data_IF_489244374711
#
_entry.id   IF_489244374711
#
_cell.length_a   1.000
_cell.length_b   1.000
_cell.length_c   1.000
_cell.angle_alpha   90.00
_cell.angle_beta   90.00
_cell.angle_gamma   90.00
#
_symmetry.space_group_name_H-M   'P 1'
#
loop_
_entity.id
_entity.type
_entity.pdbx_description
1 polymer ?
#
# COMPACT_ATOMS: atom_id res chain seq x y z
N UNK A 1 -12.37 -22.25 30.55
CA UNK A 1 -11.16 -22.13 29.84
C UNK A 1 -11.57 -21.34 28.96
N UNK A 2 -10.78 -19.63 28.56
CA UNK A 2 -11.22 -18.98 27.28
C UNK A 2 -11.09 -20.43 25.99
N UNK A 3 -12.20 -19.78 25.11
CA UNK A 3 -12.00 -20.24 23.95
C UNK A 3 -10.93 -19.98 23.28
N UNK A 4 -10.20 -20.26 22.21
CA UNK A 4 -8.71 -20.22 21.49
C UNK A 4 -9.16 -18.59 20.69
N UNK A 5 -10.68 -18.47 20.68
CA UNK A 5 -11.27 -17.14 19.78
C UNK A 5 -11.24 -15.94 20.87
N UNK A 6 -11.25 -16.14 22.22
CA UNK A 6 -11.32 -15.37 23.26
C UNK A 6 -9.72 -15.05 23.39
N UNK A 7 -9.03 -15.91 23.36
CA UNK A 7 -7.45 -16.10 23.62
C UNK A 7 -6.69 -15.32 22.30
N UNK A 8 -7.04 -15.25 21.42
CA UNK A 8 -6.28 -14.67 20.30
C UNK A 8 -7.02 -13.41 20.55
N UNK A 9 -8.38 -12.83 20.79
CA UNK A 9 -9.07 -11.44 21.07
C UNK A 9 -8.18 -11.08 22.38
N UNK A 10 -7.99 -11.66 23.40
CA UNK A 10 -6.95 -10.65 24.38
C UNK A 10 -5.56 -10.47 23.93
N UNK A 11 -5.15 -11.65 23.28
CA UNK A 11 -3.27 -11.35 22.77
C UNK A 11 -3.28 -10.57 21.90
N UNK A 12 -4.71 -10.18 21.38
CA UNK A 12 -4.65 -8.79 20.12
C UNK A 12 -4.46 -7.75 20.95
N UNK A 13 -6.13 -7.44 21.68
CA UNK A 13 -5.81 -6.09 22.23
C UNK A 13 -4.56 -6.01 23.24
N UNK A 14 -3.66 -6.98 23.66
CA UNK A 14 -2.33 -6.85 24.78
C UNK A 14 -1.54 -6.11 23.43
N UNK A 15 -1.42 -6.69 22.07
CA UNK A 15 0.20 -6.75 21.45
C UNK A 15 -0.37 -5.67 21.05
N UNK A 16 -1.53 -5.03 21.08
CA UNK A 16 -1.82 -3.42 20.23
C UNK A 16 -1.70 -2.09 21.16
N UNK A 17 -1.56 -2.61 22.38
CA UNK A 17 -1.19 -1.79 23.46
C UNK A 17 0.13 -1.34 23.26
N UNK A 18 1.15 -1.75 22.37
CA UNK A 18 2.94 -1.30 22.17
C UNK A 18 2.91 -0.79 21.25
N UNK A 19 1.70 -1.27 20.01
CA UNK A 19 1.85 -1.15 18.45
C UNK A 19 0.53 -1.25 17.73
N UNK A 20 0.02 -0.35 17.21
CA UNK A 20 -1.21 -0.31 16.71
C UNK A 20 -0.88 -0.42 15.19
N UNK A 21 0.20 -1.04 14.32
CA UNK A 21 0.43 -1.17 12.85
C UNK A 21 1.09 -2.30 12.71
N UNK A 22 1.12 -2.80 11.34
CA UNK A 22 1.73 -3.98 11.18
C UNK A 22 2.12 -4.97 12.53
N UNK A 23 1.22 -5.65 13.17
CA UNK A 23 0.87 -6.45 14.26
C UNK A 23 -0.54 -6.62 14.74
N UNK A 24 -0.40 -8.01 14.98
CA UNK A 24 -1.79 -8.58 15.56
C UNK A 24 -1.74 -10.26 15.69
N UNK A 25 -2.69 -10.76 15.98
CA UNK A 25 -3.35 -11.80 16.37
C UNK A 25 -4.68 -12.17 15.89
N UNK A 26 -4.63 -13.24 15.01
CA UNK A 26 -6.22 -13.52 14.05
C UNK A 26 -6.57 -14.84 15.03
N UNK A 27 -8.04 -15.33 15.40
CA UNK A 27 -8.23 -16.55 14.83
C UNK A 27 -8.79 -16.47 13.95
N UNK A 28 -8.11 -17.97 13.28
CA UNK A 28 -8.67 -18.36 11.95
C UNK A 28 -9.60 -19.87 11.82
N UNK A 29 -9.70 -19.97 13.41
CA UNK A 29 -10.54 -21.77 13.62
C UNK A 29 -9.76 -22.51 13.17
N UNK A 30 -10.27 -23.86 13.28
CA UNK A 30 -9.69 -25.23 12.83
C UNK A 30 -10.11 -25.22 11.47
N UNK A 31 -9.29 -24.66 10.60
CA UNK A 31 -9.80 -24.91 9.16
C UNK A 31 -9.06 -26.51 8.69
N UNK A 32 -9.73 -26.96 8.30
CA UNK A 32 -9.11 -28.39 7.92
C UNK A 32 -8.44 -28.35 6.80
N UNK A 33 -6.95 -29.00 7.01
CA UNK A 33 -5.87 -28.53 6.19
C UNK A 33 -7.05 -28.35 4.60
N UNK A 34 -6.81 -27.70 3.89
CA UNK A 34 -6.74 -27.76 2.19
C UNK A 34 -8.43 -26.79 1.72
N UNK A 35 -8.80 -26.83 2.75
CA UNK A 35 -10.16 -25.57 2.29
C UNK A 35 -9.71 -24.19 2.39
N UNK A 36 -9.44 -23.78 1.37
CA UNK A 36 -9.20 -22.43 0.96
C UNK A 36 -10.86 -21.68 1.53
N UNK A 37 -10.53 -20.85 2.57
CA UNK A 37 -11.86 -19.91 3.02
C UNK A 37 -12.69 -19.18 1.55
N UNK A 38 -13.57 -19.91 1.02
CA UNK A 38 -14.52 -19.43 0.00
C UNK A 38 -15.08 -18.49 0.88
N UNK A 39 -15.10 -16.85 0.53
CA UNK A 39 -16.02 -16.28 0.59
C UNK A 39 -17.41 -16.53 0.53
N UNK A 40 -17.91 -17.06 1.33
CA UNK A 40 -19.18 -17.58 1.34
C UNK A 40 -19.84 -16.21 2.12
N UNK A 41 -21.17 -15.29 0.55
CA UNK A 41 -22.08 -14.36 1.17
C UNK A 41 -21.45 -12.63 0.73
N UNK A 42 -21.25 -12.65 -0.92
CA UNK A 42 -21.65 -11.60 -1.95
C UNK A 42 -22.97 -12.03 -2.22
N UNK A 43 -23.89 -11.71 -1.61
CA UNK A 43 -25.31 -11.51 -2.13
C UNK A 43 -25.47 -10.61 -3.54
N UNK A 44 -25.69 -10.78 -4.73
CA UNK A 44 -25.38 -9.56 -5.77
C UNK A 44 -25.99 -8.13 -5.31
N UNK A 45 -24.89 -7.31 -5.06
CA UNK A 45 -24.57 -6.05 -4.84
C UNK A 45 -25.38 -5.50 -6.03
N UNK A 46 -26.80 -4.79 -6.28
CA UNK A 46 -26.99 -4.04 -6.86
C UNK A 46 -25.53 -3.29 -7.46
N UNK A 47 -25.68 -2.83 -8.57
CA UNK A 47 -24.40 -1.95 -9.51
C UNK A 47 -24.75 -0.46 -8.84
N UNK A 48 -23.71 -0.50 -7.75
CA UNK A 48 -24.27 0.65 -6.68
C UNK A 48 -22.77 1.61 -7.04
N UNK A 49 -23.28 2.28 -7.59
CA UNK A 49 -22.64 3.68 -8.36
C UNK A 49 -21.89 4.56 -7.57
N UNK A 50 -21.67 3.78 -6.01
CA UNK A 50 -20.79 4.85 -5.52
C UNK A 50 -18.73 4.21 -5.86
N UNK A 51 -18.27 5.22 -6.76
CA UNK A 51 -16.96 4.93 -6.97
C UNK A 51 -16.05 4.24 -5.73
N UNK A 52 -16.38 4.51 -4.66
CA UNK A 52 -15.98 4.44 -3.08
C UNK A 52 -16.51 2.61 -2.94
N UNK A 53 -17.05 2.14 -3.28
CA UNK A 53 -17.57 0.75 -2.95
C UNK A 53 -16.93 -0.10 -4.23
N UNK A 54 -16.42 0.12 -5.14
CA UNK A 54 -15.15 -0.42 -5.69
C UNK A 54 -14.64 -0.96 -5.27
N UNK A 55 -14.44 -3.04 -5.54
CA UNK A 55 -13.40 -3.51 -4.97
C UNK A 55 -12.15 -4.06 -6.15
N UNK A 56 -12.43 -3.41 -7.18
CA UNK A 56 -11.50 -3.12 -8.32
C UNK A 56 -11.10 -2.00 -8.36
N UNK A 57 -9.67 -1.83 -9.33
CA UNK A 57 -9.52 -0.41 -9.97
C UNK A 57 -10.35 -0.02 -11.10
N UNK A 58 -10.47 1.52 -11.44
CA UNK A 58 -11.89 1.91 -12.02
C UNK A 58 -11.10 3.29 -12.66
N UNK A 59 -11.09 3.30 -14.44
CA UNK A 59 -10.81 4.60 -14.65
C UNK A 59 -12.13 5.56 -15.29
N UNK A 60 -12.15 6.65 -15.03
CA UNK A 60 -13.51 7.57 -15.97
C UNK A 60 -12.57 8.42 -16.18
N UNK A 61 -13.27 9.11 -17.47
CA UNK A 61 -13.32 10.74 -17.72
C UNK A 61 -14.51 11.61 -17.60
N UNK A 62 -14.09 12.44 -16.18
CA UNK A 62 -14.86 13.19 -15.51
C UNK A 62 -15.74 14.43 -16.60
N UNK A 63 -14.79 15.16 -17.45
CA UNK A 63 -15.10 15.86 -18.13
C UNK A 63 -13.99 16.16 -18.98
N UNK A 64 -13.56 16.77 -19.53
CA UNK A 64 -12.46 17.71 -20.87
C UNK A 64 -11.37 17.66 -20.24
N UNK A 65 -11.31 18.00 -19.04
CA UNK A 65 -9.98 18.57 -18.66
C UNK A 65 -10.03 17.93 -17.69
N UNK A 66 -10.62 16.75 -16.83
CA UNK A 66 -10.02 15.64 -15.59
C UNK A 66 -10.76 14.47 -15.74
N UNK A 67 -9.31 13.68 -15.42
CA UNK A 67 -9.59 11.86 -15.66
C UNK A 67 -9.65 11.74 -14.07
N UNK A 68 -10.14 10.85 -13.80
CA UNK A 68 -10.43 9.83 -12.55
C UNK A 68 -9.76 8.41 -12.32
N UNK A 69 -9.41 8.15 -11.83
CA UNK A 69 -8.15 6.73 -11.26
C UNK A 69 -8.89 6.30 -9.86
N UNK A 70 -9.63 5.20 -9.63
CA UNK A 70 -10.21 4.61 -8.62
C UNK A 70 -8.58 2.91 -8.07
N UNK A 71 -8.02 3.03 -7.31
CA UNK A 71 -7.44 2.13 -6.52
C UNK A 71 -7.40 1.87 -5.41
N UNK A 72 -8.37 0.62 -5.22
CA UNK A 72 -8.97 0.04 -4.06
C UNK A 72 -7.70 -0.55 -2.92
N UNK A 73 -6.84 -1.20 -3.75
CA UNK A 73 -5.97 -1.44 -2.71
C UNK A 73 -4.55 -1.56 -3.73
N UNK A 74 -2.99 -2.05 -3.38
CA UNK A 74 -2.14 -2.30 -3.84
C UNK A 74 -1.61 -3.74 -3.86
N UNK A 75 -2.37 -4.49 -3.73
CA UNK A 75 -2.37 -6.31 -3.55
C UNK A 75 -1.43 -7.00 -5.55
N UNK A 76 -0.33 -7.71 -4.41
CA UNK A 76 0.39 -8.04 -5.93
C UNK A 76 -0.69 -8.61 -7.10
N UNK A 77 -1.90 -9.51 -6.15
CA UNK A 77 -3.14 -9.67 -7.36
C UNK A 77 -3.55 -8.69 -8.41
N UNK A 78 -3.60 -7.52 -7.86
CA UNK A 78 -4.43 -6.39 -8.75
C UNK A 78 -3.02 -5.43 -9.82
N UNK A 79 -2.11 -5.71 -9.47
CA UNK A 79 -0.81 -5.19 -10.34
C UNK A 79 -1.45 -4.94 -11.58
N UNK A 80 -1.48 -6.15 -12.20
CA UNK A 80 -2.12 -7.11 -13.82
C UNK A 80 -3.62 -5.79 -14.41
N UNK A 81 -4.19 -5.66 -12.97
CA UNK A 81 -5.34 -5.10 -13.49
C UNK A 81 -5.16 -3.57 -13.29
N UNK A 82 -4.26 -2.99 -12.40
CA UNK A 82 -4.04 -1.57 -12.55
C UNK A 82 -3.18 -1.03 -13.34
N UNK A 83 -2.35 -1.82 -14.50
CA UNK A 83 -1.14 -1.53 -15.27
C UNK A 83 -1.68 -1.48 -16.78
N UNK A 84 -2.90 -2.81 -16.86
CA UNK A 84 -3.57 -3.06 -18.03
C UNK A 84 -4.79 -1.80 -18.46
N UNK A 85 -5.48 -1.18 -17.34
CA UNK A 85 -6.07 -0.04 -17.05
C UNK A 85 -5.28 1.30 -17.43
N UNK A 86 -3.93 1.96 -16.46
CA UNK A 86 -3.19 2.89 -16.85
C UNK A 86 -3.11 2.76 -18.44
N UNK A 87 -2.21 1.41 -18.64
CA UNK A 87 -2.24 1.21 -20.38
C UNK A 87 -3.50 1.53 -21.52
N UNK A 88 -4.45 1.28 -21.39
CA UNK A 88 -5.37 1.43 -21.67
C UNK A 88 -5.87 2.84 -22.22
N UNK A 89 -5.45 3.90 -21.15
CA UNK A 89 -5.82 5.06 -21.01
C UNK A 89 -4.60 5.85 -21.00
N UNK A 90 -3.88 5.55 -21.49
CA UNK A 90 -2.61 6.49 -20.67
C UNK A 90 -2.28 7.73 -22.03
N UNK A 91 -3.02 7.52 -23.57
CA UNK A 91 -3.21 8.53 -24.23
C UNK A 91 -4.36 9.53 -23.81
N UNK A 92 -5.25 9.70 -23.28
CA UNK A 92 -6.22 10.39 -22.36
C UNK A 92 -5.53 10.74 -21.24
N UNK A 93 -5.04 10.34 -20.12
CA UNK A 93 -3.79 10.67 -19.18
C UNK A 93 -3.29 11.61 -19.66
N UNK A 94 -2.51 11.37 -20.85
CA UNK A 94 -1.32 12.27 -21.30
C UNK A 94 -1.83 13.63 -21.59
N UNK A 95 -2.85 13.51 -22.41
CA UNK A 95 -4.02 14.84 -22.95
C UNK A 95 -4.94 15.41 -22.16
N UNK A 96 -4.96 15.23 -20.63
CA UNK A 96 -5.90 15.80 -19.87
C UNK A 96 -5.28 16.64 -18.74
N UNK A 97 -5.77 17.81 -18.66
CA UNK A 97 -4.65 18.57 -17.64
C UNK A 97 -4.54 18.25 -15.89
N UNK A 98 -5.78 17.80 -15.93
CA UNK A 98 -5.96 16.95 -14.00
C UNK A 98 -6.57 15.83 -13.92
N UNK A 99 -5.40 15.41 -13.11
CA UNK A 99 -5.36 13.52 -13.14
C UNK A 99 -6.29 13.57 -11.66
N UNK A 100 -7.26 12.82 -11.51
CA UNK A 100 -7.84 12.41 -9.29
C UNK A 100 -6.93 11.13 -9.98
N UNK A 101 -6.39 10.45 -8.53
CA UNK A 101 -5.89 9.09 -8.27
C UNK A 101 -6.79 9.33 -6.66
N UNK A 102 -7.76 8.68 -6.58
CA UNK A 102 -8.45 8.08 -5.44
C UNK A 102 -7.97 6.88 -4.91
N UNK A 103 -7.15 6.89 -3.84
CA UNK A 103 -6.88 5.93 -2.95
C UNK A 103 -7.44 5.32 -1.72
N UNK A 104 -8.38 6.23 -1.29
CA UNK A 104 -9.13 6.41 -0.46
C UNK A 104 -9.78 4.66 0.08
N UNK A 105 -9.39 4.10 1.43
CA UNK A 105 -9.46 2.56 2.46
C UNK A 105 -8.97 1.79 1.63
N UNK A 106 -7.43 2.41 0.47
CA UNK A 106 -6.55 1.15 0.17
C UNK A 106 -5.51 0.96 1.73
N UNK A 107 -5.52 0.14 2.24
CA UNK A 107 -4.92 -0.52 2.96
C UNK A 107 -3.68 -0.31 3.17
N UNK A 108 -3.08 -0.50 1.51
CA UNK A 108 -1.51 -1.19 1.01
C UNK A 108 -1.70 -2.30 0.12
N UNK A 109 -0.19 -2.42 0.24
CA UNK A 109 -0.09 -4.05 -0.59
C UNK A 109 1.18 -4.22 -1.31
N UNK A 110 1.84 -4.27 -2.63
CA UNK A 110 3.17 -4.30 -2.97
C UNK A 110 3.07 -3.09 -3.68
N UNK A 111 4.70 -2.44 -3.58
CA UNK A 111 5.21 -1.19 -3.82
C UNK A 111 5.03 -1.44 -5.87
N UNK A 112 5.37 -2.72 -6.28
CA UNK A 112 5.17 -2.99 -7.74
C UNK A 112 4.21 -2.49 -8.05
N UNK A 113 2.56 -2.40 -7.21
CA UNK A 113 1.95 -2.67 -8.02
C UNK A 113 1.22 -0.73 -8.50
N UNK A 114 1.85 0.16 -7.88
CA UNK A 114 2.04 1.63 -8.20
C UNK A 114 2.86 1.87 -9.16
N UNK A 115 3.71 0.92 -9.63
CA UNK A 115 5.39 1.42 -10.51
C UNK A 115 4.88 2.33 -12.20
N UNK A 116 3.55 1.31 -12.43
CA UNK A 116 2.54 2.28 -13.81
C UNK A 116 2.60 3.47 -13.64
N UNK A 117 2.16 4.04 -12.35
CA UNK A 117 1.29 5.62 -11.94
C UNK A 117 3.12 5.88 -12.07
N UNK A 118 4.00 6.21 -11.64
CA UNK A 118 5.22 6.71 -11.61
C UNK A 118 5.48 7.93 -12.70
N UNK A 119 5.76 7.47 -13.89
CA UNK A 119 5.99 8.05 -15.26
C UNK A 119 4.98 9.47 -14.90
N UNK A 120 3.45 9.68 -14.48
CA UNK A 120 2.83 10.76 -14.56
C UNK A 120 2.89 11.57 -13.53
N UNK A 121 3.59 11.02 -12.53
CA UNK A 121 4.10 11.61 -11.37
C UNK A 121 5.44 12.48 -11.06
N UNK A 122 5.88 11.83 -11.81
CA UNK A 122 7.68 11.86 -12.14
C UNK A 122 7.74 13.80 -12.49
N UNK A 123 8.51 14.69 -11.55
CA UNK A 123 8.71 15.98 -12.07
C UNK A 123 10.43 15.87 -11.98
N UNK A 124 11.18 15.35 -10.61
CA UNK A 124 12.82 15.27 -10.51
C UNK A 124 12.94 13.93 -10.01
N UNK A 125 14.38 13.60 -9.56
CA UNK A 125 14.54 12.19 -9.31
C UNK A 125 13.84 12.39 -7.69
N UNK A 126 13.58 10.85 -7.64
CA UNK A 126 12.34 10.16 -6.22
C UNK A 126 13.38 9.87 -5.61
N UNK A 127 13.67 9.85 -4.36
CA UNK A 127 14.17 9.61 -3.26
C UNK A 127 13.30 8.33 -2.43
N UNK A 128 13.50 7.51 -2.25
CA UNK A 128 13.22 6.50 -1.41
C UNK A 128 14.01 5.78 -0.51
N UNK A 129 13.69 5.55 0.76
CA UNK A 129 14.23 5.27 2.23
C UNK A 129 13.94 4.19 1.99
N UNK A 130 15.16 3.35 2.04
CA UNK A 130 15.15 1.76 2.50
C UNK A 130 14.52 1.30 3.81
N UNK A 131 14.99 0.47 4.14
CA UNK A 131 14.57 -0.38 5.44
C UNK A 131 15.74 -1.16 6.07
N UNK A 132 16.08 -1.60 6.94
CA UNK A 132 16.43 -2.92 7.94
C UNK A 132 16.29 -4.00 8.15
N UNK A 133 16.05 -5.08 7.63
CA UNK A 133 15.18 -6.67 8.42
C UNK A 133 16.12 -7.24 9.31
N UNK A 134 15.77 -7.22 10.41
CA UNK A 134 15.66 -8.30 11.74
C UNK A 134 15.91 -9.59 11.02
N UNK A 135 17.37 -10.26 10.96
CA UNK A 135 17.28 -11.37 11.04
C UNK A 135 17.00 -12.64 12.06
N UNK A 136 16.02 -13.62 11.72
CA UNK A 136 16.07 -14.43 12.43
C UNK A 136 15.99 -15.89 11.71
N UNK A 137 16.05 -17.08 12.28
CA UNK A 137 15.54 -18.22 11.20
C UNK A 137 14.26 -18.15 10.57
N UNK A 138 13.43 -17.64 11.46
CA UNK A 138 11.77 -17.48 11.44
C UNK A 138 11.54 -16.35 10.51
N UNK A 139 12.04 -15.14 10.45
CA UNK A 139 11.95 -14.07 10.19
C UNK A 139 12.62 -14.27 8.94
N UNK A 140 13.58 -15.18 8.29
CA UNK A 140 14.46 -15.64 6.79
C UNK A 140 13.45 -16.14 5.98
N UNK A 141 12.92 -17.20 6.61
CA UNK A 141 12.18 -17.95 5.83
C UNK A 141 10.67 -17.00 4.75
N UNK A 142 10.61 -15.86 4.98
CA UNK A 142 9.52 -15.00 4.41
C UNK A 142 10.37 -14.62 2.57
N UNK A 143 11.65 -15.04 3.15
CA UNK A 143 12.64 -14.13 1.95
C UNK A 143 12.48 -15.52 0.96
N UNK A 144 12.50 -16.91 1.49
CA UNK A 144 12.44 -17.78 0.70
C UNK A 144 11.26 -18.50 -0.05
N UNK A 145 9.80 -18.27 1.13
CA UNK A 145 8.67 -18.52 0.71
C UNK A 145 8.68 -17.51 -0.60
N UNK A 146 8.55 -16.04 -0.48
CA UNK A 146 9.19 -15.18 -1.57
C UNK A 146 9.30 -15.80 -2.67
N UNK A 147 10.99 -16.30 -2.86
CA UNK A 147 11.90 -16.93 -4.04
C UNK A 147 11.22 -18.08 -4.57
N UNK A 148 9.76 -18.93 -3.77
CA UNK A 148 9.14 -20.01 -4.41
C UNK A 148 8.27 -19.52 -5.00
N UNK A 149 7.38 -18.14 -4.58
CA UNK A 149 5.76 -17.93 -5.20
C UNK A 149 6.01 -17.92 -6.52
N UNK A 150 4.94 -18.46 -7.46
CA UNK A 150 4.83 -18.64 -8.84
C UNK A 150 4.06 -17.06 -9.20
N UNK A 151 3.57 -16.06 -8.37
CA UNK A 151 3.18 -14.71 -8.76
C UNK A 151 4.43 -13.71 -9.42
N UNK A 152 5.66 -14.39 -9.37
CA UNK A 152 7.22 -13.20 -9.30
C UNK A 152 7.51 -14.59 -10.30
N UNK A 153 8.03 -13.40 -11.10
CA UNK A 153 8.85 -13.33 -12.20
C UNK A 153 10.30 -14.11 -11.71
N UNK A 154 11.36 -14.90 -12.57
CA UNK A 154 12.43 -15.94 -12.47
C UNK A 154 13.86 -14.71 -11.46
N UNK A 155 13.76 -13.61 -12.06
CA UNK A 155 14.46 -12.19 -11.49
C UNK A 155 14.55 -11.76 -10.46
N UNK A 156 13.10 -11.82 -9.74
CA UNK A 156 12.73 -10.94 -8.34
C UNK A 156 13.17 -12.43 -7.55
N UNK A 157 12.34 -13.57 -8.09
CA UNK A 157 12.65 -14.97 -7.04
C UNK A 157 14.56 -15.15 -7.33
N UNK A 158 15.16 -15.15 -7.96
CA UNK A 158 16.40 -15.37 -7.64
C UNK A 158 17.01 -13.85 -6.58
N UNK A 159 16.56 -13.05 -6.50
CA UNK A 159 16.80 -11.64 -5.42
C UNK A 159 16.14 -12.11 -4.02
N UNK A 160 14.98 -12.74 -4.00
CA UNK A 160 14.77 -13.09 -2.83
C UNK A 160 15.67 -14.14 -2.31
N UNK A 161 15.99 -15.04 -3.23
CA UNK A 161 16.86 -16.30 -2.25
C UNK A 161 17.94 -15.50 -1.88
N UNK A 162 18.60 -14.46 -2.88
CA UNK A 162 19.81 -13.84 -2.58
C UNK A 162 19.21 -13.39 -1.26
N UNK A 163 18.54 -12.59 -1.07
CA UNK A 163 18.12 -11.99 0.46
C UNK A 163 17.98 -12.72 1.68
N UNK A 164 17.56 -14.06 1.23
CA UNK A 164 17.43 -15.04 2.54
C UNK A 164 18.88 -15.66 2.67
N UNK A 165 19.50 -16.01 1.41
CA UNK A 165 21.27 -16.35 2.33
C UNK A 165 21.87 -14.78 3.18
N UNK A 166 21.39 -13.82 2.49
CA UNK A 166 22.34 -12.81 3.16
C UNK A 166 21.82 -12.64 4.30
N UNK A 167 20.39 -12.90 4.80
CA UNK A 167 19.87 -12.62 6.03
C UNK A 167 20.49 -13.99 6.99
N UNK A 168 20.46 -15.05 6.22
CA UNK A 168 20.96 -16.64 7.19
C UNK A 168 22.60 -16.12 7.54
N UNK A 169 23.40 -15.61 6.88
CA UNK A 169 24.55 -14.87 7.06
C UNK A 169 24.71 -14.11 8.14
N UNK A 170 23.69 -13.49 8.57
CA UNK A 170 23.94 -12.27 9.70
C UNK A 170 22.46 -12.64 10.95
N UNK A 171 22.57 -13.66 11.28
CA UNK A 171 21.35 -13.98 12.16
C UNK A 171 21.77 -12.99 13.65
N UNK A 172 20.55 -12.36 14.22
CA UNK A 172 20.97 -11.80 15.26
C UNK A 172 21.00 -10.04 14.89
N UNK A 173 20.66 -9.97 13.59
CA UNK A 173 21.68 -8.93 13.45
C UNK A 173 20.33 -7.68 12.55
N UNK A 174 20.27 -6.82 12.50
CA UNK A 174 19.87 -5.75 11.40
C UNK A 174 20.03 -5.40 10.30
N UNK A 175 20.00 -6.30 8.74
CA UNK A 175 20.53 -6.46 7.70
C UNK A 175 20.38 -5.58 6.34
N UNK A 176 20.84 -4.45 5.68
CA UNK A 176 20.41 -3.69 4.74
C UNK A 176 20.46 -4.81 3.72
N UNK A 177 18.98 -5.24 2.99
CA UNK A 177 19.19 -6.10 1.93
C UNK A 177 19.30 -5.62 1.19
N UNK A 178 19.63 -3.82 0.39
CA UNK A 178 19.58 -3.33 -1.01
C UNK A 178 21.13 -2.73 -0.92
N UNK A 179 22.13 -2.55 -0.22
CA UNK A 179 23.04 -2.05 0.21
C UNK A 179 22.76 -0.54 -0.15
N UNK A 180 21.84 0.04 0.41
CA UNK A 180 21.70 1.17 -0.16
C UNK A 180 20.35 1.92 0.98
N UNK A 181 21.05 3.05 1.61
CA UNK A 181 19.87 3.94 2.65
C UNK A 181 18.99 4.48 2.00
N UNK A 182 19.42 4.53 0.54
CA UNK A 182 18.44 5.43 -0.11
C UNK A 182 18.31 5.29 -1.69
N UNK A 183 17.38 4.49 -2.49
CA UNK A 183 17.26 4.70 -3.68
C UNK A 183 17.09 6.30 -4.08
N UNK A 184 17.28 6.32 -5.86
CA UNK A 184 17.43 7.37 -6.26
C UNK A 184 16.70 6.88 -7.80
N UNK A 185 15.48 7.12 -7.95
CA UNK A 185 14.61 6.72 -9.18
C UNK A 185 14.85 8.28 -10.04
N UNK A 186 15.72 7.79 -11.64
CA UNK A 186 15.81 8.90 -12.40
C UNK A 186 14.80 8.13 -13.57
N UNK A 187 14.42 9.28 -14.43
CA UNK A 187 13.73 8.91 -15.72
C UNK A 187 13.87 10.30 -16.20
N UNK A 188 14.12 9.55 -18.26
CA UNK A 188 14.42 10.65 -18.54
C UNK A 188 13.42 11.70 -19.30
N UNK A 189 12.32 11.34 -19.05
CA UNK A 189 11.20 12.15 -19.39
C UNK A 189 10.65 12.78 -18.51
N UNK A 190 10.14 14.07 -18.29
CA UNK A 190 9.20 14.83 -17.61
C UNK A 190 8.04 14.59 -18.68
N UNK A 191 6.79 14.00 -18.13
CA UNK A 191 5.92 13.92 -18.97
C UNK A 191 4.85 15.29 -19.23
N UNK A 192 4.24 16.24 -19.77
CA UNK A 192 4.02 17.70 -19.81
C UNK A 192 2.53 17.62 -19.48
N UNK A 193 1.72 16.40 -19.53
CA UNK A 193 0.66 16.25 -19.01
C UNK A 193 0.45 14.98 -18.10
N UNK A 194 -0.48 15.13 -17.26
CA UNK A 194 -1.38 16.01 -16.74
C UNK A 194 -0.59 16.75 -15.61
N UNK A 195 -0.97 18.01 -15.98
CA UNK A 195 -0.67 19.34 -15.23
C UNK A 195 -0.35 19.62 -13.87
N UNK A 196 -1.57 19.08 -13.32
CA UNK A 196 -2.20 19.22 -11.80
C UNK A 196 -2.68 17.18 -11.57
N UNK A 197 -2.71 16.96 -10.41
CA UNK A 197 -2.48 15.59 -9.80
C UNK A 197 -3.01 15.74 -8.18
N UNK A 198 -4.38 15.41 -8.26
CA UNK A 198 -5.14 15.30 -6.86
C UNK A 198 -5.10 13.97 -6.69
N UNK A 199 -4.35 13.59 -5.59
CA UNK A 199 -4.70 12.30 -4.86
C UNK A 199 -4.96 12.38 -3.51
N UNK A 200 -6.13 11.28 -3.70
CA UNK A 200 -7.22 11.38 -2.72
C UNK A 200 -7.18 10.21 -1.73
N UNK A 201 -6.87 11.08 -0.37
CA UNK A 201 -6.61 10.08 0.88
C UNK A 201 -7.53 10.23 2.18
N UNK A 202 -7.92 9.09 3.05
CA UNK A 202 -8.02 9.12 3.72
C UNK A 202 -7.69 8.31 5.33
N UNK A 203 -7.90 8.17 6.08
CA UNK A 203 -7.68 7.46 7.76
C UNK A 203 -7.09 6.17 7.37
N UNK A 204 -7.82 5.17 6.49
CA UNK A 204 -7.77 3.75 6.00
C UNK A 204 -6.52 3.47 5.06
N UNK A 205 -6.08 4.46 4.77
CA UNK A 205 -4.80 4.30 3.91
C UNK A 205 -3.62 4.17 5.11
N UNK A 206 -2.92 2.83 4.81
CA UNK A 206 -1.71 2.32 5.30
C UNK A 206 -0.66 2.21 4.39
N UNK A 207 0.46 1.61 5.23
CA UNK A 207 1.51 0.46 4.33
C UNK A 207 2.09 1.33 3.09
N UNK A 208 1.96 0.26 1.77
CA UNK A 208 2.19 0.62 0.96
C UNK A 208 1.64 1.50 -0.26
N UNK A 209 0.32 2.17 0.25
CA UNK A 209 -0.26 3.44 0.01
C UNK A 209 0.72 4.57 0.75
N UNK A 210 0.38 4.61 1.60
CA UNK A 210 2.10 5.70 2.87
C UNK A 210 2.42 5.85 1.64
N UNK A 211 4.14 4.66 1.18
CA UNK A 211 5.27 4.57 0.22
C UNK A 211 4.94 5.24 -0.72
N UNK A 212 3.05 4.90 -1.44
CA UNK A 212 3.40 5.50 -3.02
C UNK A 212 3.03 7.10 -2.41
N UNK A 213 2.61 7.33 -1.41
CA UNK A 213 2.35 9.04 -1.23
C UNK A 213 3.21 9.26 -0.71
N UNK A 214 4.40 9.36 -0.24
CA UNK A 214 5.46 9.49 -0.50
C UNK A 214 6.60 9.85 -1.09
N UNK A 215 6.73 8.67 -2.24
CA UNK A 215 6.86 8.98 -3.39
C UNK A 215 6.25 10.06 -4.35
N UNK A 216 4.66 10.25 -3.80
CA UNK A 216 4.24 10.88 -4.96
C UNK A 216 4.17 12.65 -4.49
N UNK A 217 4.41 13.17 -2.85
CA UNK A 217 4.78 14.18 -2.92
C UNK A 217 6.04 14.89 -2.99
N UNK A 218 6.55 14.08 -3.51
CA UNK A 218 7.74 14.72 -3.98
C UNK A 218 7.83 15.62 -5.69
N UNK A 219 6.59 15.21 -6.21
CA UNK A 219 6.03 15.95 -7.66
C UNK A 219 5.44 16.99 -7.66
N UNK A 220 5.95 17.97 -8.45
CA UNK A 220 5.43 19.43 -8.09
C UNK A 220 4.38 19.28 -8.93
N UNK A 221 3.88 18.42 -9.16
CA UNK A 221 2.03 18.25 -9.97
C UNK A 221 1.16 17.57 -8.96
N UNK A 222 1.51 17.28 -7.71
CA UNK A 222 0.81 16.57 -6.93
C UNK A 222 0.41 17.05 -5.72
N UNK A 223 -0.69 17.19 -4.97
CA UNK A 223 -1.36 17.66 -3.84
C UNK A 223 -1.92 16.35 -3.21
N UNK A 224 -2.15 16.30 -2.20
CA UNK A 224 -2.80 15.08 -0.99
C UNK A 224 -4.02 15.95 -0.75
N UNK A 225 -5.02 15.11 -1.51
CA UNK A 225 -6.61 15.62 -0.45
C UNK A 225 -7.46 14.61 0.37
N UNK A 226 -7.89 15.41 1.30
CA UNK A 226 -8.59 14.28 2.16
C UNK A 226 -8.63 14.24 3.61
N UNK A 227 -8.01 13.57 4.32
CA UNK A 227 -7.32 13.24 5.70
C UNK A 227 -6.04 12.63 6.22
N UNK A 228 -5.78 12.75 7.15
CA UNK A 228 -4.33 12.35 7.66
C UNK A 228 -4.58 10.51 7.29
N UNK A 229 -3.95 9.66 6.97
CA UNK A 229 -3.96 8.90 6.76
C UNK A 229 -3.13 7.45 7.86
N UNK A 230 -3.66 6.46 7.84
CA UNK A 230 -3.75 5.33 9.24
C UNK A 230 -2.15 5.67 10.15
N UNK A 231 -0.93 5.64 9.66
CA UNK A 231 0.46 5.93 9.73
C UNK A 231 0.87 4.22 10.33
N UNK A 232 1.11 3.72 9.07
CA UNK A 232 1.97 2.20 9.70
C UNK A 232 2.70 1.57 8.52
N UNK A 233 3.81 2.63 8.35
CA UNK A 233 4.80 2.25 7.33
C UNK A 233 6.48 1.99 7.93
N UNK A 234 6.78 2.54 9.13
CA UNK A 234 7.77 2.48 9.44
C UNK A 234 8.70 0.92 9.63
N UNK A 235 7.74 0.20 10.44
CA UNK A 235 7.92 -1.07 10.40
C UNK A 235 6.90 -2.06 9.68
N UNK A 236 7.76 -2.56 8.69
CA UNK A 236 7.21 -3.55 7.81
C UNK A 236 7.31 -4.80 7.37
N UNK A 237 7.09 -5.03 5.66
CA UNK A 237 7.30 -6.37 5.18
C UNK A 237 6.73 -7.96 6.43
N UNK A 238 5.68 -7.31 6.63
CA UNK A 238 4.62 -8.26 7.37
C UNK A 238 4.82 -9.81 7.04
N UNK A 239 5.11 -10.64 8.08
CA UNK A 239 4.90 -12.11 8.34
C UNK A 239 3.88 -12.49 9.07
N UNK A 240 3.65 -13.52 8.43
CA UNK A 240 2.24 -14.13 9.34
C UNK A 240 2.53 -15.73 9.80
N UNK A 241 2.61 -15.99 10.83
CA UNK A 241 3.14 -17.33 11.80
C UNK A 241 1.97 -17.97 12.23
N UNK A 242 1.67 -19.21 11.77
CA UNK A 242 0.35 -19.86 12.65
C UNK A 242 0.81 -20.29 13.66
N UNK A 243 -0.26 -20.48 14.60
CA UNK A 243 0.56 -21.49 15.93
C UNK A 243 0.78 -22.49 15.30
N UNK A 244 0.98 -23.51 16.22
CA UNK A 244 1.45 -25.38 16.56
C UNK A 244 -0.22 -25.52 16.48
N UNK A 245 -1.27 -24.88 17.22
CA UNK A 245 -2.39 -25.63 17.40
C UNK A 245 -3.27 -25.45 15.56
N UNK A 246 -2.62 -24.61 15.45
CA UNK A 246 -3.25 -24.27 13.60
C UNK A 246 -4.48 -23.02 13.52
N UNK A 247 -5.03 -22.32 14.50
CA UNK A 247 -5.99 -21.99 14.79
C UNK A 247 -5.97 -20.52 14.84
N UNK A 248 -4.65 -19.91 15.27
CA UNK A 248 -4.10 -18.86 15.83
C UNK A 248 -3.12 -18.14 14.53
N UNK A 249 -3.02 -17.28 14.15
CA UNK A 249 -2.28 -16.56 13.30
C UNK A 249 -1.27 -15.16 14.01
N UNK A 250 -0.38 -15.34 13.92
CA UNK A 250 0.29 -13.78 14.45
C UNK A 250 0.69 -13.26 13.16
N UNK A 251 0.82 -12.29 13.07
CA UNK A 251 1.50 -11.85 11.72
C UNK A 251 1.65 -9.87 12.65
N UNK A 252 3.50 -10.00 12.02
CA UNK A 252 4.49 -8.80 12.53
C UNK A 252 5.26 -8.20 11.27
N UNK A 253 5.75 -7.12 11.21
CA UNK A 253 6.43 -6.57 10.72
C UNK A 253 7.90 -7.21 10.95
N UNK A 254 8.99 -7.39 9.92
CA UNK A 254 10.18 -7.89 9.93
C UNK A 254 11.38 -6.92 9.53
N UNK A 255 10.80 -5.56 9.29
CA UNK A 255 11.87 -4.83 8.77
C UNK A 255 11.55 -3.15 9.43
N UNK A 256 12.33 -2.31 9.45
CA UNK A 256 12.34 -0.65 10.10
C UNK A 256 12.68 -0.38 9.11
N UNK A 257 12.28 1.08 8.79
CA UNK A 257 12.53 2.14 7.61
C UNK A 257 13.81 3.17 8.57
N UNK A 258 14.65 3.25 7.58
CA UNK A 258 15.76 4.22 7.64
C UNK A 258 15.48 5.87 8.04
N UNK A 259 14.16 5.87 8.24
CA UNK A 259 12.88 7.06 8.69
C UNK A 259 13.22 7.61 9.71
N UNK A 260 13.15 6.53 10.59
CA UNK A 260 13.26 6.48 12.22
C UNK A 260 14.17 6.79 12.64
N UNK A 261 14.65 7.85 13.91
CA UNK A 261 13.57 8.79 14.45
C UNK A 261 13.22 9.63 13.92
N UNK A 262 14.03 10.06 12.75
CA UNK A 262 13.66 11.54 11.99
C UNK A 262 12.59 11.81 11.29
N UNK A 263 12.03 11.24 10.46
CA UNK A 263 10.74 11.43 10.00
C UNK A 263 10.09 10.03 10.12
N UNK A 264 9.41 10.11 10.80
CA UNK A 264 8.19 8.87 11.54
C UNK A 264 6.94 8.69 10.93
N UNK A 265 6.40 7.92 10.63
CA UNK A 265 4.81 7.47 9.71
C UNK A 265 4.28 7.03 11.27
N UNK A 266 5.12 6.01 11.55
CA UNK A 266 4.22 5.21 12.30
C UNK A 266 3.06 6.03 13.24
N UNK A 267 2.20 5.86 13.32
CA UNK A 267 1.08 6.36 14.66
C UNK A 267 0.87 7.73 14.51
N UNK A 268 1.34 8.66 13.39
CA UNK A 268 1.51 10.14 13.17
C UNK A 268 0.54 10.36 11.89
N UNK A 269 1.11 9.24 10.95
CA UNK A 269 0.20 9.83 9.50
C UNK A 269 0.94 10.17 8.55
N UNK A 270 0.06 10.60 7.16
CA UNK A 270 0.81 11.47 6.30
C UNK A 270 -0.60 12.71 6.15
N UNK A 271 0.22 13.69 6.10
CA UNK A 271 -1.06 14.86 6.04
C UNK A 271 -1.27 15.11 4.89
N UNK A 272 -2.82 15.60 4.59
CA UNK A 272 -3.21 16.11 3.18
C UNK A 272 -2.47 17.66 3.20
N UNK A 273 -2.14 17.93 2.03
CA UNK A 273 -1.94 19.57 1.35
C UNK A 273 -3.42 20.39 1.66
N UNK A 274 -4.89 19.54 1.37
CA UNK A 274 -5.88 20.29 1.49
C UNK A 274 -6.41 18.81 2.61
N UNK A 275 -6.98 20.01 3.44
CA UNK A 275 -7.68 18.75 4.46
C UNK A 275 -9.08 19.16 3.97
N UNK A 276 -9.85 17.88 4.16
CA UNK A 276 -11.68 18.07 3.71
C UNK A 276 -11.89 17.98 5.27
N UNK A 277 -12.82 18.50 5.97
CA UNK A 277 -13.42 18.68 6.90
C UNK A 277 -14.53 17.66 7.28
N UNK A 278 -15.49 17.35 8.05
CA UNK A 278 -16.50 16.44 8.07
C UNK A 278 -17.50 17.31 7.47
N UNK A 279 -17.71 18.63 7.30
CA UNK A 279 -19.17 19.23 6.48
C UNK A 279 -19.28 18.81 5.21
N UNK A 280 -18.04 18.15 4.93
CA UNK A 280 -18.02 17.66 2.96
C UNK A 280 -18.38 16.07 3.02
N UNK A 281 -19.61 15.38 2.66
CA UNK A 281 -20.08 14.36 2.44
C UNK A 281 -18.73 13.86 1.64
N UNK A 282 -18.24 12.23 2.09
CA UNK A 282 -17.43 11.41 1.87
C UNK A 282 -17.55 11.50 0.32
N UNK A 283 -18.83 11.41 -0.52
CA UNK A 283 -19.22 11.38 -1.68
C UNK A 283 -18.93 12.53 -2.73
N UNK A 284 -18.68 13.33 -1.94
CA UNK A 284 -18.75 14.99 -2.67
C UNK A 284 -17.53 14.96 -2.86
N UNK A 285 -16.35 14.61 -2.24
CA UNK A 285 -15.06 14.67 -2.07
C UNK A 285 -14.66 14.50 -3.62
N UNK A 286 -14.93 13.81 -4.78
CA UNK A 286 -14.55 14.04 -5.94
C UNK A 286 -14.42 15.57 -6.71
N UNK A 287 -16.34 15.53 -6.55
CA UNK A 287 -16.81 17.01 -6.81
C UNK A 287 -15.52 17.89 -6.22
N UNK A 288 -15.37 18.09 -5.01
CA UNK A 288 -14.17 18.94 -4.31
C UNK A 288 -12.83 19.17 -4.72
N UNK A 289 -12.43 17.92 -5.31
CA UNK A 289 -11.08 18.19 -5.68
C UNK A 289 -11.19 18.11 -6.98
N UNK A 290 -12.43 17.72 -7.67
CA UNK A 290 -12.32 18.64 -9.20
C UNK A 290 -12.27 20.13 -9.06
N UNK A 291 -13.49 20.51 -8.30
CA UNK A 291 -13.20 21.99 -8.43
C UNK A 291 -12.01 22.82 -7.91
N UNK A 292 -11.36 22.33 -7.10
CA UNK A 292 -10.31 22.67 -6.40
C UNK A 292 -8.74 22.69 -7.51
N UNK A 293 -9.07 21.55 -8.08
CA UNK A 293 -7.83 21.41 -9.31
C UNK A 293 -8.35 22.38 -10.59
N UNK A 294 -9.36 22.69 -10.94
CA UNK A 294 -9.73 23.79 -11.81
C UNK A 294 -9.65 25.27 -11.25
N UNK A 295 -9.40 25.40 -10.33
CA UNK A 295 -9.43 27.05 -9.78
C UNK A 295 -10.42 27.57 -9.43
N UNK A 296 -11.81 26.71 -9.04
CA UNK A 296 -12.96 27.39 -8.32
C UNK A 296 -13.06 27.06 -6.88
#
# INVERSE_FOLDING_TARGET
MPNNQECATLLNQWIRFFRNGHIGVNYIGKTKKGEKVTEQNKQPIEKDLNPLNSTKPLFEKINENTVYLRIPDFEISEKKAIDSLILANRATILSTENFIIDVRNNPGGSDASYSSLIPFLYTQPIRTVGALFYSTDLNNQRMLELSQNPDFDEESKKTFKNYYEKLQANKGEYVDLFNKKVNITKMDTIQPYPKNIGIVINENNGSTTEQFLLTAMQSKKVKLYGRTTKGMLDISNVNIVTSPCGDIELYYGLSKSYRIPDFPVDDIGLQPDVFIDKTIDPLNWLNFVRDHLNGK
#
